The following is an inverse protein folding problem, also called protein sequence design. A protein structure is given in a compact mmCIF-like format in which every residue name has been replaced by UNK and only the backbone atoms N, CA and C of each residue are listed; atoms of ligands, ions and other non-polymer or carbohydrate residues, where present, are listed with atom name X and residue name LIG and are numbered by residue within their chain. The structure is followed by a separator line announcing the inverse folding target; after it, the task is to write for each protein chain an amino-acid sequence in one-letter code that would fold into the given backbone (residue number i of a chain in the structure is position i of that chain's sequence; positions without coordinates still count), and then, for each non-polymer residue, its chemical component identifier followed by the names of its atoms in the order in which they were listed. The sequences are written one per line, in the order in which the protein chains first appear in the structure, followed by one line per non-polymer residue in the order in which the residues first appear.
data_IF_242209915255
#
_entry.id   IF_242209915255
#
_cell.length_a   1.000
_cell.length_b   1.000
_cell.length_c   1.000
_cell.angle_alpha   90.00
_cell.angle_beta   90.00
_cell.angle_gamma   90.00
#
_symmetry.space_group_name_H-M   'P 1'
#
loop_
_entity.id
_entity.type
_entity.pdbx_description
1 polymer ?
#
# COMPACT_ATOMS: atom_id res chain seq x y z
N UNK A 1 13.28 13.15 2.43
CA UNK A 1 14.91 13.17 1.56
C UNK A 1 15.47 11.50 2.14
N UNK A 2 16.27 10.85 1.04
CA UNK A 2 16.66 9.47 2.03
C UNK A 2 18.19 9.78 2.63
N UNK A 3 17.74 9.27 3.94
CA UNK A 3 18.54 9.33 4.61
C UNK A 3 19.74 8.10 4.40
N UNK A 4 20.92 8.80 4.75
CA UNK A 4 22.25 8.07 4.33
C UNK A 4 22.99 7.57 5.93
N UNK A 5 22.57 8.70 6.74
CA UNK A 5 23.39 7.85 7.97
C UNK A 5 22.88 7.69 8.86
N UNK A 6 23.42 6.73 9.66
CA UNK A 6 22.10 6.17 10.75
C UNK A 6 22.07 6.92 11.80
N UNK A 7 22.96 7.77 11.73
CA UNK A 7 21.87 9.31 12.98
C UNK A 7 21.10 9.83 12.22
N UNK A 8 20.63 9.82 11.09
CA UNK A 8 19.67 10.80 10.21
C UNK A 8 18.49 9.40 10.80
N UNK A 9 18.28 8.51 11.30
CA UNK A 9 17.13 7.59 11.63
C UNK A 9 16.51 8.07 13.10
N UNK A 10 15.16 7.93 13.25
CA UNK A 10 13.98 8.00 13.94
C UNK A 10 14.87 7.20 14.88
N UNK A 11 14.10 6.82 16.58
CA UNK A 11 14.59 5.59 16.57
C UNK A 11 13.05 4.77 16.40
N UNK A 12 12.93 3.21 16.31
CA UNK A 12 11.80 2.75 15.91
C UNK A 12 9.97 3.04 16.75
N UNK A 13 10.21 2.91 17.93
CA UNK A 13 9.30 3.97 18.52
C UNK A 13 8.39 4.84 18.32
N UNK A 14 9.16 5.99 17.79
CA UNK A 14 8.73 7.31 16.72
C UNK A 14 7.94 6.92 15.90
N UNK A 15 8.50 5.79 14.71
CA UNK A 15 7.61 5.12 13.95
C UNK A 15 6.59 4.65 14.06
N UNK A 16 6.32 3.82 14.90
CA UNK A 16 5.07 3.12 15.97
C UNK A 16 4.34 3.97 16.20
N UNK A 17 4.79 4.99 16.54
CA UNK A 17 3.13 6.50 17.19
C UNK A 17 3.19 6.67 16.35
N UNK A 18 3.57 6.90 14.88
CA UNK A 18 3.13 7.36 13.81
C UNK A 18 2.11 6.53 12.91
N UNK A 19 2.47 5.07 12.68
CA UNK A 19 2.05 4.00 12.50
C UNK A 19 0.17 4.14 12.87
N UNK A 20 0.65 4.08 14.38
CA UNK A 20 -0.75 4.20 15.10
C UNK A 20 -1.53 5.44 14.75
N UNK A 21 -0.82 6.55 14.55
CA UNK A 21 -1.74 7.59 14.49
C UNK A 21 -1.77 7.41 12.77
N UNK A 22 -1.53 7.37 11.96
CA UNK A 22 -2.19 6.97 10.84
C UNK A 22 -2.82 6.14 10.41
N UNK A 23 -2.76 5.06 11.40
CA UNK A 23 -3.79 3.63 10.95
C UNK A 23 -5.28 4.10 11.57
N UNK A 24 -5.18 4.61 12.88
CA UNK A 24 -6.39 5.17 13.64
C UNK A 24 -7.41 6.63 12.41
N UNK A 25 -6.16 7.74 11.63
CA UNK A 25 -6.57 7.94 11.02
C UNK A 25 -7.19 7.84 9.19
N UNK A 26 -6.54 6.53 9.00
CA UNK A 26 -7.31 5.54 7.88
C UNK A 26 -8.59 5.00 8.28
N UNK A 27 -8.70 4.83 9.78
CA UNK A 27 -9.81 4.12 10.15
C UNK A 27 -11.20 5.00 9.51
N UNK A 28 -10.72 6.28 9.92
CA UNK A 28 -11.53 7.29 9.71
C UNK A 28 -12.16 7.81 8.47
N UNK A 29 -11.10 7.55 7.87
CA UNK A 29 -11.15 7.88 6.44
C UNK A 29 -12.01 6.99 5.85
N UNK A 30 -12.25 5.64 6.05
CA UNK A 30 -12.32 4.64 5.42
C UNK A 30 -14.22 4.59 6.45
N UNK A 31 -14.14 4.86 7.60
CA UNK A 31 -15.72 4.87 7.89
C UNK A 31 -16.31 6.24 6.96
N UNK A 32 -15.74 7.23 6.55
CA UNK A 32 -16.54 8.17 5.74
C UNK A 32 -16.76 7.53 4.86
N UNK A 33 -15.89 7.07 3.79
CA UNK A 33 -16.13 6.05 2.75
C UNK A 33 -17.63 5.09 2.72
N UNK A 34 -17.67 4.64 4.03
CA UNK A 34 -18.21 3.46 4.12
C UNK A 34 -19.90 3.93 4.48
N UNK A 35 -20.06 5.62 4.57
CA UNK A 35 -20.80 6.15 5.16
C UNK A 35 -22.06 6.22 3.68
N UNK A 36 -21.27 6.47 3.11
CA UNK A 36 -21.21 7.25 1.63
C UNK A 36 -21.74 6.82 0.55
N UNK A 37 -22.66 6.45 -0.34
CA UNK A 37 -23.10 5.84 -1.63
C UNK A 37 -21.87 5.63 -2.44
N UNK A 38 -20.72 4.97 -1.93
CA UNK A 38 -19.34 5.00 -2.80
C UNK A 38 -20.26 3.88 -4.28
N UNK A 39 -19.74 5.36 -5.38
CA UNK A 39 -19.54 4.34 -6.46
C UNK A 39 -18.04 3.96 -6.70
N UNK A 40 -17.74 2.97 -7.82
CA UNK A 40 -17.01 2.05 -8.31
C UNK A 40 -15.63 2.78 -8.24
N UNK A 41 -15.52 4.27 -8.25
CA UNK A 41 -14.34 4.83 -8.07
C UNK A 41 -13.74 4.96 -6.64
N UNK A 42 -14.77 5.18 -5.60
CA UNK A 42 -14.22 5.53 -4.36
C UNK A 42 -14.66 4.35 -3.83
N UNK A 43 -15.27 2.96 -4.03
CA UNK A 43 -14.96 1.63 -3.94
C UNK A 43 -13.61 1.74 -3.55
N UNK A 44 -12.72 1.52 -4.98
CA UNK A 44 -11.44 1.04 -5.89
C UNK A 44 -10.51 2.14 -4.51
N UNK A 45 -10.87 3.38 -4.47
CA UNK A 45 -9.92 4.26 -3.65
C UNK A 45 -10.11 3.28 -2.19
N UNK A 46 -10.84 3.48 -1.48
CA UNK A 46 -11.09 2.98 -0.01
C UNK A 46 -10.39 1.86 0.24
N UNK A 47 -10.62 0.81 -1.04
CA UNK A 47 -9.79 -0.32 -0.81
C UNK A 47 -8.22 -0.33 -1.27
N UNK A 48 -8.02 0.55 -1.98
CA UNK A 48 -6.27 1.49 -2.18
C UNK A 48 -5.83 1.60 -0.63
N UNK A 49 -6.71 2.54 0.01
CA UNK A 49 -6.26 2.79 1.54
C UNK A 49 -6.12 2.18 2.32
N UNK A 50 -7.42 1.16 2.68
CA UNK A 50 -7.15 -0.15 3.72
C UNK A 50 -6.15 -1.15 3.25
N UNK A 51 -5.61 -1.52 1.65
CA UNK A 51 -4.92 -2.24 1.66
C UNK A 51 -3.39 -1.82 2.20
N UNK A 52 -3.13 -0.81 1.91
CA UNK A 52 -2.08 0.29 2.39
C UNK A 52 -1.66 0.57 3.72
N UNK A 53 -3.37 0.69 4.18
CA UNK A 53 -3.00 0.30 5.90
C UNK A 53 -2.54 -0.82 6.40
N UNK A 54 -2.91 -2.02 5.88
CA UNK A 54 -2.65 -3.59 6.35
C UNK A 54 -0.96 -3.34 6.06
N UNK A 55 -0.76 -2.88 4.82
CA UNK A 55 0.78 -3.64 4.13
C UNK A 55 1.60 -2.67 5.19
N UNK A 56 1.36 -1.58 5.60
CA UNK A 56 2.42 -0.20 6.64
C UNK A 56 2.51 -1.02 7.61
N UNK A 57 1.46 -1.67 8.43
CA UNK A 57 1.51 -2.82 9.46
C UNK A 57 1.92 -3.80 9.53
N UNK A 58 2.08 -4.23 8.22
CA UNK A 58 2.91 -5.23 7.99
C UNK A 58 4.23 -5.54 7.40
N UNK A 59 4.73 -4.16 7.24
CA UNK A 59 6.35 -3.97 7.46
C UNK A 59 6.74 -3.62 8.39
N UNK A 60 6.03 -3.46 9.89
CA UNK A 60 6.48 -3.19 11.18
C UNK A 60 6.78 -4.96 11.83
N UNK A 61 5.49 -5.44 11.44
CA UNK A 61 5.18 -6.90 11.96
C UNK A 61 6.48 -7.35 11.97
N UNK A 62 6.63 -7.27 10.27
CA UNK A 62 8.20 -7.90 9.61
C UNK A 62 9.19 -7.73 10.28
N UNK A 63 9.38 -6.30 10.50
CA UNK A 63 10.59 -6.07 11.41
C UNK A 63 10.82 -6.47 12.76
N UNK A 64 9.76 -6.89 13.69
CA UNK A 64 9.69 -7.58 14.71
C UNK A 64 9.99 -8.91 14.14
N UNK A 65 9.82 -9.47 13.49
CA UNK A 65 10.96 -10.48 13.36
C UNK A 65 11.77 -10.56 12.66
N UNK A 66 12.77 -9.32 12.70
CA UNK A 66 13.93 -9.60 11.70
C UNK A 66 14.07 -9.80 10.60
N UNK A 67 12.89 -10.03 9.74
CA UNK A 67 12.48 -10.20 8.52
C UNK A 67 12.58 -8.79 7.20
N UNK A 68 13.88 -8.65 7.39
CA UNK A 68 14.33 -7.19 6.85
C UNK A 68 13.78 -7.16 5.55
N UNK A 69 14.24 -8.10 4.59
CA UNK A 69 14.54 -8.54 3.29
C UNK A 69 12.57 -8.33 3.28
N UNK A 70 11.57 -8.97 3.76
CA UNK A 70 10.40 -9.30 3.72
C UNK A 70 9.79 -7.87 3.98
N UNK A 71 10.28 -6.89 4.55
CA UNK A 71 10.23 -5.65 4.45
C UNK A 71 9.89 -4.89 3.49
N UNK A 72 11.08 -4.93 2.81
CA UNK A 72 11.26 -4.11 1.41
C UNK A 72 10.47 -4.72 0.47
N UNK A 73 10.06 -6.30 0.45
CA UNK A 73 8.88 -6.60 -0.73
C UNK A 73 7.67 -5.72 -0.43
N UNK A 74 7.10 -5.89 0.52
CA UNK A 74 6.47 -4.78 1.43
C UNK A 74 6.38 -3.57 0.85
N UNK A 75 7.23 -3.51 1.04
CA UNK A 75 7.75 -1.67 0.68
C UNK A 75 7.32 -1.34 -0.74
N UNK A 76 8.15 -1.70 -1.23
CA UNK A 76 7.73 -2.11 -3.05
C UNK A 76 6.42 -1.95 -3.39
N UNK A 77 5.73 -3.34 -2.94
CA UNK A 77 4.22 -3.34 -3.10
C UNK A 77 3.16 -1.99 -3.12
N UNK A 78 3.78 -1.39 -2.07
CA UNK A 78 3.24 -0.41 -1.17
C UNK A 78 3.18 0.87 -2.55
N UNK A 79 4.66 0.89 -3.23
CA UNK A 79 5.06 1.92 -4.45
C UNK A 79 4.56 1.31 -5.55
N UNK A 80 4.20 0.00 -5.86
CA UNK A 80 3.74 0.03 -6.79
C UNK A 80 1.86 0.31 -7.10
N UNK A 81 1.38 0.02 -5.55
CA UNK A 81 -0.09 0.54 -5.68
C UNK A 81 -0.07 2.26 -5.67
N UNK A 82 0.46 3.12 -5.05
CA UNK A 82 0.50 4.71 -5.45
C UNK A 82 0.84 4.65 -6.75
N UNK A 83 1.54 3.74 -7.60
CA UNK A 83 1.73 3.73 -9.20
C UNK A 83 0.41 3.94 -10.27
N UNK A 84 -0.29 2.77 -9.04
CA UNK A 84 -1.51 2.01 -9.95
C UNK A 84 -2.49 3.43 -9.79
N UNK A 85 -2.97 3.86 -8.68
CA UNK A 85 -3.58 4.71 -8.18
C UNK A 85 -3.48 6.25 -9.01
N UNK A 86 -2.19 6.70 -9.01
CA UNK A 86 -2.13 7.61 -9.77
C UNK A 86 -2.29 7.66 -11.24
N UNK A 87 -2.02 6.52 -11.81
CA UNK A 87 -2.30 6.04 -13.43
C UNK A 87 -3.88 5.95 -13.22
N UNK A 88 -4.88 5.78 -12.13
CA UNK A 88 -5.85 5.50 -12.32
C UNK A 88 -7.30 6.99 -12.30
N UNK A 89 -5.96 7.53 -11.38
CA UNK A 89 -6.30 9.54 -11.85
C UNK A 89 -5.96 10.59 -12.94
N UNK A 90 -5.13 9.96 -13.76
CA UNK A 90 -4.83 10.46 -15.04
C UNK A 90 -5.65 10.42 -15.67
N UNK A 91 -6.27 9.19 -15.42
CA UNK A 91 -6.94 8.41 -17.00
C UNK A 91 -8.74 8.65 -16.85
N UNK A 92 -8.85 8.12 -15.60
CA UNK A 92 -9.89 8.51 -15.21
C UNK A 92 -10.79 6.77 -15.43
N UNK A 93 -10.03 5.50 -15.36
CA UNK A 93 -10.18 4.53 -16.03
C UNK A 93 -10.39 3.53 -14.46
N UNK A 94 -11.26 4.29 -13.62
CA UNK A 94 -11.38 3.40 -12.23
C UNK A 94 -12.44 2.13 -12.88
N UNK A 95 -13.75 2.29 -13.45
CA UNK A 95 -14.45 1.41 -14.43
C UNK A 95 -13.81 0.54 -15.17
N UNK A 96 -13.22 1.01 -16.12
CA UNK A 96 -12.43 -0.07 -16.98
C UNK A 96 -11.39 -0.73 -16.23
N UNK A 97 -10.70 -0.25 -15.15
CA UNK A 97 -10.06 -0.98 -14.24
C UNK A 97 -11.13 -2.00 -13.29
N UNK A 98 -11.50 -1.68 -13.02
CA UNK A 98 -12.67 -2.72 -12.42
C UNK A 98 -13.18 -3.67 -13.01
N UNK A 99 -13.27 -3.45 -13.90
CA UNK A 99 -13.90 -4.45 -15.02
C UNK A 99 -12.93 -5.58 -15.17
N UNK A 100 -11.33 -5.02 -15.55
CA UNK A 100 -10.57 -5.90 -16.11
C UNK A 100 -10.03 -6.89 -14.79
N UNK A 101 -10.10 -5.60 -13.91
CA UNK A 101 -9.58 -6.27 -12.60
C UNK A 101 -10.29 -7.83 -12.11
N UNK A 102 -11.65 -7.84 -12.47
CA UNK A 102 -12.59 -8.99 -12.10
C UNK A 102 -12.49 -9.77 -13.31
N UNK A 103 -12.14 -9.71 -14.11
CA UNK A 103 -11.78 -10.28 -15.56
C UNK A 103 -10.50 -11.57 -15.53
N UNK A 104 -9.66 -10.36 -15.16
CA UNK A 104 -8.29 -11.34 -14.58
C UNK A 104 -8.47 -12.12 -13.68
N UNK A 105 -9.34 -11.83 -12.27
CA UNK A 105 -9.25 -12.67 -11.09
C UNK A 105 -10.33 -14.04 -11.64
N UNK A 106 -11.42 -13.51 -12.29
CA UNK A 106 -11.89 -14.69 -12.75
C UNK A 106 -11.37 -15.79 -13.74
N UNK A 107 -10.43 -15.44 -14.90
CA UNK A 107 -9.68 -16.27 -15.11
C UNK A 107 -8.57 -16.53 -14.58
N UNK A 108 -7.91 -16.26 -13.65
CA UNK A 108 -7.04 -17.29 -12.41
C UNK A 108 -7.52 -18.15 -12.23
N UNK A 109 -8.96 -17.95 -11.42
CA UNK A 109 -9.93 -18.70 -10.49
C UNK A 109 -9.84 -19.96 -11.85
N UNK A 110 -10.63 -19.96 -12.58
CA UNK A 110 -10.91 -20.54 -13.77
C UNK A 110 -9.96 -21.59 -14.31
N UNK A 111 -8.86 -21.05 -14.27
CA UNK A 111 -7.98 -22.05 -15.00
C UNK A 111 -7.04 -22.43 -13.85
N UNK A 112 -7.42 -22.59 -12.61
CA UNK A 112 -7.18 -23.75 -11.40
C UNK A 112 -8.58 -24.35 -11.62
N UNK A 113 -9.70 -24.03 -11.50
CA UNK A 113 -10.45 -25.17 -11.75
C UNK A 113 -10.71 -26.35 -12.90
N UNK A 114 -10.46 -25.55 -14.58
CA UNK A 114 -10.41 -26.68 -15.43
C UNK A 114 -9.14 -27.20 -15.61
N UNK A 115 -8.05 -26.98 -15.06
CA UNK A 115 -6.68 -28.24 -14.40
C UNK A 115 -7.20 -29.10 -14.23
N UNK A 116 -6.94 -30.63 -14.88
CA UNK A 116 -7.23 -31.90 -14.25
C UNK A 116 -6.39 -32.25 -12.68
N UNK A 117 -5.35 -31.58 -12.88
CA UNK A 117 -4.03 -31.18 -11.57
C UNK A 117 -5.09 -31.08 -10.48
N UNK A 118 -5.82 -30.61 -10.74
CA UNK A 118 -6.27 -29.74 -9.37
C UNK A 118 -7.73 -30.03 -9.39
N UNK A 119 -7.93 -31.45 -9.61
CA UNK A 119 -9.92 -31.64 -9.52
C UNK A 119 -10.75 -31.02 -8.17
N UNK A 120 -9.87 -31.09 -7.11
CA UNK A 120 -9.90 -30.82 -5.69
C UNK A 120 -11.06 -29.50 -5.65
N UNK A 121 -10.50 -28.49 -6.76
CA UNK A 121 -11.00 -27.08 -6.56
C UNK A 121 -12.13 -26.84 -7.03
N UNK A 122 -12.32 -27.37 -7.67
CA UNK A 122 -14.42 -27.55 -7.44
C UNK A 122 -15.02 -27.32 -6.56
N UNK A 123 -14.45 -27.89 -5.48
CA UNK A 123 -15.32 -28.19 -3.81
C UNK A 123 -14.49 -27.20 -3.30
N UNK A 124 -13.56 -26.34 -3.37
CA UNK A 124 -12.94 -25.29 -2.28
C UNK A 124 -13.63 -23.56 -2.96
N UNK A 125 -14.06 -23.64 -1.56
CA UNK A 125 -14.46 -22.08 -1.77
C UNK A 125 -13.57 -20.78 -2.03
N UNK A 126 -12.27 -21.35 -1.97
CA UNK A 126 -11.13 -20.26 -2.59
C UNK A 126 -11.39 -20.06 -4.18
N UNK A 127 -11.83 -21.57 -4.56
CA UNK A 127 -11.87 -21.30 -5.83
C UNK A 127 -13.57 -21.12 -6.64
N UNK A 128 -14.67 -20.65 -5.78
CA UNK A 128 -15.88 -20.93 -5.84
C UNK A 128 -16.00 -19.88 -7.39
N UNK A 129 -17.08 -19.86 -7.88
CA UNK A 129 -17.73 -19.22 -8.88
C UNK A 129 -18.82 -19.02 -9.11
N UNK A 130 -19.20 -17.88 -8.74
CA UNK A 130 -21.00 -17.97 -8.38
C UNK A 130 -21.42 -17.78 -10.10
N UNK A 131 -22.91 -18.25 -9.95
CA UNK A 131 -24.25 -17.90 -11.22
C UNK A 131 -23.65 -16.70 -12.03
N UNK A 132 -23.76 -15.50 -10.96
CA UNK A 132 -23.59 -14.29 -11.37
C UNK A 132 -22.18 -13.89 -11.84
N UNK A 133 -21.37 -14.43 -11.29
CA UNK A 133 -20.04 -13.47 -12.16
C UNK A 133 -19.61 -14.70 -13.22
N UNK A 134 -20.01 -15.46 -13.45
CA UNK A 134 -19.88 -16.39 -14.82
C UNK A 134 -21.01 -15.44 -16.05
N UNK A 135 -22.31 -14.84 -15.68
CA UNK A 135 -23.26 -14.24 -16.35
C UNK A 135 -22.12 -12.96 -17.16
N UNK A 136 -21.63 -12.02 -15.34
CA UNK A 136 -20.67 -10.84 -15.67
C UNK A 136 -19.54 -11.55 -16.77
N UNK A 137 -18.91 -12.39 -16.36
CA UNK A 137 -17.50 -12.32 -17.30
C UNK A 137 -17.97 -13.02 -18.41
N UNK A 138 -18.88 -13.48 -19.05
CA UNK A 138 -19.65 -13.81 -20.41
C UNK A 138 -19.86 -12.64 -20.78
N UNK A 139 -20.32 -11.93 -19.95
CA UNK A 139 -20.92 -10.01 -21.10
C UNK A 139 -19.13 -9.64 -20.98
N UNK A 140 -18.42 -9.62 -20.11
CA UNK A 140 -17.35 -8.87 -20.38
C UNK A 140 -16.17 -9.70 -21.80
N UNK A 141 -16.39 -11.16 -21.68
CA UNK A 141 -15.31 -11.74 -22.69
C UNK A 141 -16.23 -11.36 -24.19
N UNK A 142 -17.08 -10.56 -24.36
CA UNK A 142 -17.85 -9.98 -25.88
C UNK A 142 -16.80 -9.38 -25.95
N UNK A 143 -16.73 -7.80 -25.13
CA UNK A 143 -16.27 -6.99 -25.31
C UNK A 143 -14.81 -6.33 -24.29
N UNK A 144 -13.55 -7.34 -24.09
CA UNK A 144 -13.06 -6.93 -23.15
C UNK A 144 -12.62 -5.66 -23.03
N UNK A 145 -12.37 -5.33 -21.10
CA UNK A 145 -11.83 -3.70 -21.42
C UNK A 145 -10.48 -3.77 -21.58
N UNK A 146 -9.62 -2.66 -21.93
CA UNK A 146 -8.43 -2.56 -22.66
C UNK A 146 -8.25 -1.58 -21.32
N UNK A 147 -7.59 -2.42 -20.50
CA UNK A 147 -6.42 -1.60 -19.27
C UNK A 147 -5.15 -2.11 -19.39
N UNK A 148 -4.59 -1.21 -19.03
CA UNK A 148 -2.96 -1.52 -19.06
C UNK A 148 -2.54 -1.15 -17.52
N UNK A 149 -1.70 -2.05 -17.18
CA UNK A 149 -0.86 -1.81 -15.76
C UNK A 149 0.10 -0.66 -16.27
N UNK A 150 0.43 0.31 -15.59
CA UNK A 150 1.42 1.69 -15.82
C UNK A 150 2.44 0.84 -15.62
N UNK A 151 3.61 1.11 -15.99
CA UNK A 151 4.98 1.00 -16.25
C UNK A 151 5.36 1.84 -14.81
N UNK A 152 6.35 1.36 -13.63
CA UNK A 152 6.38 2.36 -12.28
C UNK A 152 7.40 2.92 -13.09
N UNK A 153 8.59 3.08 -14.02
CA UNK A 153 9.45 4.51 -14.14
C UNK A 153 8.33 5.34 -14.67
N UNK A 154 7.33 5.67 -15.80
CA UNK A 154 6.69 6.04 -16.47
C UNK A 154 5.55 6.67 -14.97
N UNK A 155 4.93 6.22 -14.24
CA UNK A 155 4.31 6.68 -13.30
C UNK A 155 5.26 7.63 -12.22
N UNK A 156 6.62 7.08 -12.23
CA UNK A 156 7.61 7.80 -11.19
C UNK A 156 7.57 9.30 -11.66
N UNK A 157 8.01 9.04 -12.98
CA UNK A 157 8.14 10.40 -13.56
C UNK A 157 7.06 11.27 -14.04
N UNK A 158 5.64 11.06 -13.99
CA UNK A 158 4.65 11.61 -14.05
C UNK A 158 4.17 12.17 -12.21
N UNK A 159 4.41 11.44 -11.43
CA UNK A 159 4.55 12.00 -10.27
C UNK A 159 5.82 13.28 -9.84
N UNK A 160 6.60 13.96 -10.86
CA UNK A 160 7.58 14.40 -10.92
C UNK A 160 8.53 14.13 -9.44
N UNK A 161 8.69 11.97 -9.66
CA UNK A 161 9.42 11.34 -8.59
C UNK A 161 10.06 10.86 -9.30
N UNK A 162 10.99 11.22 -9.97
CA UNK A 162 11.68 9.73 -10.65
C UNK A 162 12.68 9.32 -9.70
N UNK A 163 13.25 9.44 -8.12
CA UNK A 163 13.70 8.83 -7.52
C UNK A 163 13.01 7.49 -6.94
N UNK A 164 11.76 7.80 -6.88
CA UNK A 164 10.48 6.42 -6.35
C UNK A 164 10.88 5.47 -7.05
N UNK A 165 11.16 5.69 -8.57
CA UNK A 165 11.19 4.22 -9.46
C UNK A 165 12.90 3.85 -9.17
N UNK A 166 13.85 4.83 -9.14
CA UNK A 166 15.24 4.07 -9.07
C UNK A 166 15.48 3.69 -7.58
N UNK A 167 15.14 4.10 -6.69
CA UNK A 167 15.80 4.14 -5.13
C UNK A 167 14.57 3.24 -4.56
N UNK A 168 13.21 3.40 -4.84
CA UNK A 168 12.26 3.05 -3.74
C UNK A 168 11.61 1.40 -4.34
N UNK A 169 11.47 1.38 -6.27
CA UNK A 169 11.05 0.62 -6.68
C UNK A 169 11.71 -0.39 -7.23
N UNK A 170 12.66 0.09 -7.94
CA UNK A 170 14.17 -0.69 -8.36
C UNK A 170 15.01 -1.04 -7.57
N UNK A 171 15.27 -0.43 -6.81
CA UNK A 171 16.27 -1.03 -5.54
C UNK A 171 15.16 -2.04 -4.24
N UNK A 172 14.03 -1.71 -4.03
CA UNK A 172 13.50 -2.82 -3.31
C UNK A 172 13.38 -3.77 -4.16
N UNK A 173 13.47 -4.10 -5.60
CA UNK A 173 13.47 -5.31 -6.25
C UNK A 173 14.42 -6.31 -6.57
N UNK A 174 15.62 -5.85 -6.08
CA UNK A 174 16.67 -6.32 -5.71
C UNK A 174 16.24 -7.90 -4.28
N UNK A 175 15.36 -7.35 -3.94
CA UNK A 175 14.55 -8.22 -2.51
C UNK A 175 13.48 -8.94 -3.06
N UNK A 176 12.97 -8.88 -4.29
CA UNK A 176 11.99 -10.22 -4.73
C UNK A 176 12.82 -11.24 -5.17
N UNK A 177 13.91 -10.96 -6.42
CA UNK A 177 14.26 -11.70 -6.96
C UNK A 177 15.72 -12.26 -6.30
N UNK A 178 15.99 -13.48 -6.18
CA UNK A 178 16.71 -14.12 -5.72
C UNK A 178 18.12 -13.47 -6.18
N UNK A 179 19.41 -13.31 -5.15
CA UNK A 179 20.32 -13.00 -5.26
C UNK A 179 21.49 -13.77 -4.55
N UNK A 180 22.21 -13.95 -4.88
CA UNK A 180 23.11 -14.46 -4.63
C UNK A 180 23.67 -14.72 -3.38
N UNK A 181 23.68 -14.04 -3.01
CA UNK A 181 24.07 -13.30 -1.41
C UNK A 181 22.33 -13.20 -0.16
N UNK A 182 21.14 -13.18 -1.09
CA UNK A 182 19.89 -13.39 -0.29
C UNK A 182 19.96 -14.32 1.02
N UNK A 183 19.45 -13.66 1.79
CA UNK A 183 19.18 -14.59 3.21
C UNK A 183 20.42 -14.45 3.49
N UNK A 184 21.68 -13.98 3.61
CA UNK A 184 22.67 -13.98 4.79
C UNK A 184 22.41 -13.64 5.63
N UNK A 185 21.88 -12.79 6.16
CA UNK A 185 21.21 -11.97 7.35
C UNK A 185 20.20 -12.52 8.16
N UNK A 186 19.55 -13.55 7.06
CA UNK A 186 18.58 -14.59 7.64
C UNK A 186 19.34 -15.26 8.95
N UNK A 187 20.45 -16.19 7.45
CA UNK A 187 21.26 -17.08 8.12
C UNK A 187 21.89 -16.86 9.70
N UNK A 188 23.24 -15.57 9.37
CA UNK A 188 23.29 -14.52 10.33
C UNK A 188 22.30 -14.33 11.82
N UNK A 189 21.47 -14.49 11.33
CA UNK A 189 19.79 -14.33 12.49
C UNK A 189 19.73 -15.07 13.11
N UNK A 190 19.35 -16.59 12.03
CA UNK A 190 18.89 -17.66 12.92
C UNK A 190 19.97 -18.47 13.50
N UNK A 191 21.50 -18.42 13.41
CA UNK A 191 22.25 -19.39 13.61
C UNK A 191 23.37 -18.76 14.50
N UNK A 192 22.98 -17.11 14.58
CA UNK A 192 24.48 -16.86 15.39
C UNK A 192 26.41 -16.98 15.39
N UNK A 193 25.85 -18.18 14.40
CA UNK A 193 27.65 -18.55 13.78
C UNK A 193 28.15 -17.41 12.90
N UNK A 194 29.29 -17.25 13.06
CA UNK A 194 30.15 -16.05 12.67
C UNK A 194 30.29 -14.66 13.53
N UNK A 195 31.45 -14.17 13.15
CA UNK A 195 31.11 -12.48 13.41
C UNK A 195 30.60 -12.32 12.74
N UNK A 196 29.22 -10.78 13.12
CA UNK A 196 28.49 -10.62 12.27
C UNK A 196 29.17 -9.78 11.17
N UNK A 197 28.63 -10.11 10.12
CA UNK A 197 28.92 -9.29 8.81
C UNK A 197 27.95 -7.38 9.23
N UNK A 198 28.80 -6.82 8.06
CA UNK A 198 28.44 -5.27 7.82
C UNK A 198 27.04 -5.56 7.60
N UNK A 199 26.09 -5.62 8.27
CA UNK A 199 24.54 -5.83 7.50
C UNK A 199 24.01 -3.91 7.34
N UNK A 200 23.37 -3.35 6.33
CA UNK A 200 23.14 -2.35 5.88
C UNK A 200 21.86 -1.90 6.99
N UNK A 201 21.85 -0.59 7.33
CA UNK A 201 20.77 -0.50 8.67
C UNK A 201 19.34 -0.49 7.20
N UNK A 202 18.69 -1.27 8.40
CA UNK A 202 16.78 -1.33 7.67
C UNK A 202 16.02 -0.15 8.02
N UNK A 203 15.94 0.75 9.02
CA UNK A 203 15.02 1.62 9.94
C UNK A 203 14.35 2.68 8.83
N UNK A 204 15.09 2.74 7.29
CA UNK A 204 14.86 3.47 6.39
C UNK A 204 13.34 2.61 5.66
N UNK A 205 13.25 1.64 5.44
CA UNK A 205 12.42 0.97 5.07
C UNK A 205 10.71 1.08 5.97
N UNK A 206 10.88 1.27 6.95
CA UNK A 206 10.03 1.89 8.07
C UNK A 206 9.51 3.40 7.46
N UNK A 207 10.26 4.06 7.79
CA UNK A 207 10.03 6.03 7.45
C UNK A 207 9.87 5.46 5.85
N UNK A 208 10.46 5.00 4.99
CA UNK A 208 9.48 5.12 3.60
C UNK A 208 8.55 4.53 3.59
N UNK A 209 8.22 3.63 4.05
CA UNK A 209 6.52 2.70 3.72
C UNK A 209 5.60 3.99 4.29
N UNK A 210 6.06 4.33 5.72
CA UNK A 210 4.72 5.25 6.30
C UNK A 210 5.19 6.37 5.39
N UNK A 211 5.78 6.87 4.78
CA UNK A 211 5.65 8.09 4.05
C UNK A 211 4.96 7.74 2.30
N UNK A 212 5.46 6.40 1.95
CA UNK A 212 4.47 5.79 0.82
C UNK A 212 3.30 6.08 1.38
N UNK A 213 2.98 5.18 1.52
CA UNK A 213 1.65 5.00 3.03
C UNK A 213 0.92 6.27 2.89
N UNK A 214 1.33 7.55 3.56
CA UNK A 214 0.46 8.91 3.29
C UNK A 214 0.36 9.44 2.17
N UNK A 215 1.47 9.33 1.28
CA UNK A 215 1.16 9.62 -0.15
C UNK A 215 0.13 9.18 -0.36
N UNK A 216 -0.01 7.64 -0.89
CA UNK A 216 -1.19 6.55 -1.01
C UNK A 216 -2.50 7.16 -0.88
N UNK A 217 -2.83 7.51 0.39
CA UNK A 217 -3.91 8.15 1.24
C UNK A 217 -3.98 9.51 0.70
N UNK A 218 -3.21 10.56 0.55
CA UNK A 218 -3.71 11.57 -0.22
C UNK A 218 -3.88 11.53 -1.56
N UNK A 219 -2.98 10.76 -2.41
CA UNK A 219 -3.66 10.66 -4.04
C UNK A 219 -5.58 10.10 -4.06
N UNK A 220 -5.05 9.01 -3.29
CA UNK A 220 -6.96 8.85 -3.23
C UNK A 220 -8.01 9.48 -2.64
N UNK A 221 -7.65 10.19 -1.95
CA UNK A 221 -8.60 11.54 -1.00
C UNK A 221 -8.44 12.69 -2.08
N UNK A 222 -7.30 12.70 -2.71
CA UNK A 222 -8.04 13.70 -3.78
C UNK A 222 -8.26 13.17 -5.31
N UNK A 223 -8.47 12.10 -5.59
CA UNK A 223 -9.24 11.18 -6.33
C UNK A 223 -10.27 11.18 -6.40
N UNK A 224 -10.93 11.14 -5.07
CA UNK A 224 -12.08 10.53 -4.80
C UNK A 224 -13.38 11.68 -5.47
N UNK A 225 -14.88 11.33 -5.41
CA UNK A 225 -16.01 12.16 -5.38
C UNK A 225 -16.25 12.53 -4.54
N UNK A 226 -15.56 12.55 -2.49
CA UNK A 226 -16.37 12.60 -1.57
C UNK A 226 -15.13 14.49 -1.43
N UNK A 227 -15.85 15.20 -0.84
CA UNK A 227 -14.87 16.45 -0.48
C UNK A 227 -14.01 16.06 1.29
N UNK A 228 -12.81 16.26 1.55
CA UNK A 228 -12.16 16.43 2.42
C UNK A 228 -11.80 17.37 2.76
N UNK A 229 -11.73 17.49 4.16
CA UNK A 229 -11.47 19.06 5.59
C UNK A 229 -9.71 18.62 5.20
N UNK A 230 -9.63 20.24 4.76
CA UNK A 230 -8.04 20.68 4.60
C UNK A 230 -6.94 20.06 6.10
N UNK A 231 -7.96 19.87 7.00
CA UNK A 231 -7.24 19.18 8.57
C UNK A 231 -6.37 18.02 8.20
N UNK A 232 -7.37 17.36 7.34
CA UNK A 232 -6.64 15.83 7.06
C UNK A 232 -5.10 15.45 6.63
N UNK A 233 -5.49 16.58 5.13
CA UNK A 233 -4.21 17.03 4.67
C UNK A 233 -3.32 17.69 5.25
N UNK A 234 -3.59 18.59 6.20
CA UNK A 234 -2.20 19.20 7.62
C UNK A 234 -1.59 18.05 8.00
N UNK A 235 -2.76 17.04 8.89
CA UNK A 235 -2.00 15.59 9.51
C UNK A 235 -1.17 15.09 8.93
N UNK A 236 -1.63 15.24 7.35
CA UNK A 236 -0.33 14.04 6.45
C UNK A 236 0.67 15.09 6.37
N UNK A 237 0.35 16.32 6.06
CA UNK A 237 2.01 17.23 6.26
C UNK A 237 2.28 16.88 6.85
N UNK A 238 2.03 17.34 8.45
CA UNK A 238 2.92 17.22 9.84
C UNK A 238 3.68 15.65 10.15
N UNK A 239 2.34 14.51 9.52
CA UNK A 239 3.24 13.18 9.82
C UNK A 239 4.51 12.96 8.72
N UNK A 240 4.81 13.81 7.92
CA UNK A 240 5.25 13.75 6.50
C UNK A 240 6.55 14.67 7.21
N UNK A 241 6.43 15.73 8.10
CA UNK A 241 7.40 16.58 8.10
C UNK A 241 8.03 16.05 9.63
N UNK A 242 7.40 15.19 10.56
CA UNK A 242 7.96 14.15 11.56
C UNK A 242 9.36 13.12 10.52
N UNK A 243 8.89 12.34 9.62
CA UNK A 243 9.58 11.79 8.87
C UNK A 243 10.73 12.03 8.38
N UNK A 244 11.09 13.60 7.93
CA UNK A 244 11.92 14.35 7.73
C UNK A 244 12.83 14.76 8.91
N UNK A 245 12.00 15.45 10.19
CA UNK A 245 12.42 16.68 10.98
C UNK A 245 12.68 15.75 12.49
N UNK A 246 11.86 14.94 12.56
CA UNK A 246 11.66 14.29 14.05
C UNK A 246 10.49 15.40 14.60
N UNK A 247 10.00 16.65 13.90
CA UNK A 247 8.78 16.99 14.57
C UNK A 247 7.27 16.43 14.82
N UNK A 248 7.08 16.54 16.16
CA UNK A 248 5.67 16.20 16.43
C UNK A 248 4.61 16.45 16.47
N UNK A 249 4.30 17.54 15.37
CA UNK A 249 3.13 18.42 15.44
C UNK A 249 2.08 17.67 15.01
N UNK A 250 2.24 16.41 14.09
CA UNK A 250 1.30 15.41 13.57
C UNK A 250 0.57 15.24 14.91
N UNK A 251 1.09 15.25 15.88
CA UNK A 251 0.06 14.71 17.48
C UNK A 251 -0.63 15.83 17.52
N UNK A 252 -0.50 17.13 17.50
CA UNK A 252 -1.36 18.20 17.33
C UNK A 252 -2.65 17.85 16.54
N UNK A 253 -2.30 18.02 14.94
CA UNK A 253 -3.00 17.70 14.09
C UNK A 253 -3.97 16.57 14.25
N UNK A 254 -3.23 15.05 14.66
CA UNK A 254 -4.39 14.22 15.36
C UNK A 254 -5.08 14.33 15.89
N UNK A 255 -4.81 15.18 17.25
CA UNK A 255 -5.98 15.64 18.35
C UNK A 255 -7.17 16.35 17.88
N UNK A 256 -6.24 17.15 17.21
CA UNK A 256 -7.42 18.20 16.10
C UNK A 256 -8.91 17.40 15.95
N UNK A 257 -8.25 16.41 14.75
CA UNK A 257 -8.89 15.34 14.23
C UNK A 257 -9.93 15.07 15.03
N UNK A 258 -9.55 14.02 16.12
CA UNK A 258 -10.10 13.30 17.12
C UNK A 258 -11.13 14.20 17.84
N UNK A 259 -10.70 15.52 18.18
CA UNK A 259 -12.11 16.45 19.01
C UNK A 259 -13.07 16.57 17.85
N UNK A 260 -12.91 16.66 16.32
CA UNK A 260 -13.75 16.71 15.49
C UNK A 260 -15.27 15.66 15.43
N UNK A 261 -14.80 14.74 15.54
CA UNK A 261 -15.62 13.01 15.44
C UNK A 261 -16.18 13.09 16.51
N UNK A 262 -15.85 13.36 17.84
CA UNK A 262 -16.51 13.87 19.07
C UNK A 262 -17.85 14.71 19.25
N UNK A 263 -17.28 15.83 18.30
CA UNK A 263 -18.63 16.48 18.40
C UNK A 263 -19.72 16.58 16.69
N UNK A 264 -19.47 15.51 16.13
CA UNK A 264 -20.36 15.00 15.11
C UNK A 264 -21.47 14.15 15.61
N UNK A 265 -21.09 13.37 16.69
CA UNK A 265 -21.77 11.91 17.58
C UNK A 265 -23.02 12.88 18.54
N UNK A 266 -22.33 14.32 18.39
CA UNK A 266 -23.48 15.19 19.63
C UNK A 266 -24.24 15.68 19.04
N UNK A 267 -24.51 15.67 17.88
CA UNK A 267 -25.43 16.81 17.12
C UNK A 267 -26.29 15.73 15.87
#
# INVERSE_FOLDING_TARGET
MPKFNIDDYLPVETYRDCLSAFHAISGLILFEFARENANTRDIIIRNFIARSDMMTRSVFTLWDLHAYQDCWIIHRCLIDRLFHLWQLQQSDEFEVFEAWSFFEQFKAVNRVRSDPEFSGALNSKFFEITPEQKVRASAIQKNPPIWRRPKAEDAAKGLDMGFLYRFGYDFASSHIHPMANDGQQDFYTITKLEPVPDFPEHRVVLSNSLLIATMLVQQGLNSSTLSWRSLVYDFFDDLRRMLGTGSEEYKISFLKLGKMIEHVECS
#
